data_IF_820299054295
#
_entry.id   IF_820299054295
#
_cell.length_a   1.000
_cell.length_b   1.000
_cell.length_c   1.000
_cell.angle_alpha   90.00
_cell.angle_beta   90.00
_cell.angle_gamma   90.00
#
_symmetry.space_group_name_H-M   'P 1'
#
loop_
_entity.id
_entity.type
_entity.pdbx_description
1 polymer ?
#
# COMPACT_ATOMS: atom_id res chain seq x y z
N UNK A 1 -14.20 -32.39 43.51
CA UNK A 1 -13.29 -31.55 43.23
C UNK A 1 -12.62 -31.48 41.58
N UNK A 2 -13.66 -30.42 40.70
CA UNK A 2 -13.38 -30.29 39.28
C UNK A 2 -12.22 -29.65 39.00
N UNK A 3 -11.13 -30.41 38.81
CA UNK A 3 -9.99 -29.34 37.88
C UNK A 3 -10.29 -28.89 37.15
N UNK A 4 -10.70 -27.36 37.00
CA UNK A 4 -11.01 -26.41 35.75
C UNK A 4 -9.77 -26.10 34.49
N UNK A 5 -9.13 -26.55 33.68
CA UNK A 5 -8.81 -26.19 32.82
C UNK A 5 -8.54 -25.00 32.63
N UNK A 6 -7.62 -23.35 32.45
CA UNK A 6 -7.27 -22.60 31.85
C UNK A 6 -7.22 -22.43 30.34
N UNK A 7 -8.08 -22.48 29.91
CA UNK A 7 -7.69 -21.68 28.35
C UNK A 7 -7.59 -20.79 28.50
N UNK A 8 -6.08 -20.38 28.48
CA UNK A 8 -5.47 -18.68 27.96
C UNK A 8 -5.63 -18.62 26.88
N UNK A 9 -6.84 -18.25 26.29
CA UNK A 9 -7.21 -17.20 24.67
C UNK A 9 -6.55 -15.81 24.83
N UNK A 10 -5.50 -15.68 24.64
CA UNK A 10 -5.25 -14.59 24.85
C UNK A 10 -5.41 -13.64 23.21
N UNK A 11 -6.44 -12.66 23.05
CA UNK A 11 -6.61 -12.37 21.84
C UNK A 11 -5.23 -11.30 21.67
N UNK A 12 -4.61 -11.71 20.47
CA UNK A 12 -3.71 -10.33 20.20
C UNK A 12 -4.30 -9.79 19.03
N UNK A 13 -5.24 -8.37 20.35
CA UNK A 13 -5.68 -7.39 19.20
C UNK A 13 -4.43 -6.39 18.46
N UNK A 14 -4.87 -6.76 17.23
CA UNK A 14 -4.46 -5.40 16.48
C UNK A 14 -3.94 -4.05 17.04
N UNK A 15 -2.64 -4.15 17.64
CA UNK A 15 -2.09 -2.59 17.40
C UNK A 15 -1.12 -2.07 16.98
N UNK A 16 -0.81 -2.91 15.54
CA UNK A 16 0.57 -2.93 15.35
C UNK A 16 0.43 -2.91 13.36
N UNK A 17 -0.58 -2.15 13.31
CA UNK A 17 -0.75 -1.25 12.46
C UNK A 17 -0.63 0.44 13.16
N UNK A 18 -0.93 0.54 14.18
CA UNK A 18 -0.59 2.50 14.12
C UNK A 18 0.41 2.59 14.79
N UNK A 19 1.37 1.84 15.47
CA UNK A 19 2.03 2.31 16.56
C UNK A 19 3.51 2.89 15.79
N UNK A 20 3.87 2.19 14.85
CA UNK A 20 4.95 2.61 13.75
C UNK A 20 4.87 4.03 13.57
N UNK A 21 3.53 4.26 13.27
CA UNK A 21 3.42 6.08 12.32
C UNK A 21 3.44 7.03 13.58
N UNK A 22 3.82 6.57 15.09
CA UNK A 22 3.75 7.71 16.23
C UNK A 22 5.64 7.79 16.24
N UNK A 23 6.30 6.65 16.66
CA UNK A 23 7.26 6.98 16.39
C UNK A 23 8.20 7.23 15.45
N UNK A 24 7.47 6.60 13.86
CA UNK A 24 8.44 7.68 13.05
C UNK A 24 8.11 8.67 12.75
N UNK A 25 6.73 9.31 13.25
CA UNK A 25 6.37 10.88 12.85
C UNK A 25 7.47 11.41 13.92
N UNK A 26 7.99 11.02 14.92
CA UNK A 26 8.37 11.72 16.02
C UNK A 26 10.20 12.17 15.63
N UNK A 27 10.57 11.02 15.02
CA UNK A 27 11.75 10.67 14.59
C UNK A 27 12.20 11.96 12.80
N UNK A 28 10.98 11.73 12.48
CA UNK A 28 11.20 12.60 11.37
C UNK A 28 11.03 13.72 11.63
N UNK A 29 10.15 14.47 12.35
CA UNK A 29 10.03 15.88 12.92
C UNK A 29 10.99 16.30 13.46
N UNK A 30 12.03 15.60 13.98
CA UNK A 30 13.28 15.65 15.07
C UNK A 30 14.65 16.01 14.08
N UNK A 31 14.55 15.28 12.80
CA UNK A 31 15.53 14.64 12.25
C UNK A 31 16.13 15.22 10.97
N UNK A 32 17.17 15.28 10.48
CA UNK A 32 17.07 16.05 8.98
C UNK A 32 17.21 14.73 8.11
N UNK A 33 16.01 14.52 7.24
CA UNK A 33 15.93 13.82 6.41
C UNK A 33 17.06 12.99 5.60
N UNK A 34 17.92 13.09 4.85
CA UNK A 34 19.53 13.15 4.87
C UNK A 34 19.95 11.54 5.76
N UNK A 35 19.72 12.08 7.16
CA UNK A 35 19.89 10.87 7.98
C UNK A 35 19.10 9.44 8.05
N UNK A 36 17.72 9.73 7.47
CA UNK A 36 17.04 8.33 7.38
C UNK A 36 17.34 7.28 6.45
N UNK A 37 17.47 6.34 6.23
CA UNK A 37 17.58 4.96 5.82
C UNK A 37 18.79 4.73 6.55
N UNK A 38 19.35 3.37 5.97
CA UNK A 38 20.47 2.81 6.04
C UNK A 38 21.91 4.12 5.49
N UNK A 39 22.58 4.48 6.90
CA UNK A 39 24.01 5.30 6.28
C UNK A 39 25.10 4.57 6.03
N UNK A 40 25.33 4.91 4.65
CA UNK A 40 26.69 4.10 4.07
C UNK A 40 27.99 4.89 4.81
N UNK A 41 27.99 5.39 5.96
CA UNK A 41 29.59 6.07 6.49
C UNK A 41 29.42 5.14 8.18
N UNK A 42 27.97 4.13 8.40
CA UNK A 42 27.64 4.02 9.81
C UNK A 42 27.63 2.09 9.13
N UNK A 43 28.15 1.58 8.13
CA UNK A 43 28.17 -0.20 7.86
C UNK A 43 29.55 -0.02 7.30
N UNK A 44 29.85 -0.94 7.51
CA UNK A 44 31.40 -1.38 6.98
C UNK A 44 31.28 -1.10 5.17
N UNK A 45 32.26 -1.48 5.12
CA UNK A 45 32.98 -1.26 3.09
C UNK A 45 32.73 -2.56 2.71
N UNK A 46 32.70 -3.66 3.33
CA UNK A 46 32.20 -4.94 2.80
C UNK A 46 30.67 -5.46 3.49
N UNK A 47 29.45 -5.19 2.94
CA UNK A 47 28.34 -5.37 2.97
C UNK A 47 27.87 -6.53 2.73
N UNK A 48 27.18 -7.43 4.20
CA UNK A 48 27.01 -8.81 4.44
C UNK A 48 25.47 -8.87 4.87
N UNK A 49 24.82 -10.04 4.60
CA UNK A 49 23.05 -10.10 5.27
C UNK A 49 22.89 -9.42 6.71
N UNK A 50 24.38 -10.00 7.27
CA UNK A 50 24.27 -9.56 8.71
C UNK A 50 24.62 -8.27 8.93
N UNK A 51 25.18 -7.16 7.88
CA UNK A 51 25.46 -5.89 8.23
C UNK A 51 23.87 -5.60 8.16
N UNK A 52 23.73 -5.67 6.99
CA UNK A 52 21.88 -5.38 6.98
C UNK A 52 20.70 -5.87 7.84
N UNK A 53 21.11 -6.98 8.24
CA UNK A 53 19.89 -7.35 9.16
C UNK A 53 20.36 -6.38 10.90
N UNK A 54 21.25 -5.88 10.69
CA UNK A 54 21.43 -5.08 11.91
C UNK A 54 20.89 -3.47 11.62
N UNK A 55 20.95 -3.61 10.64
CA UNK A 55 19.92 -1.79 10.21
C UNK A 55 18.36 -1.84 10.19
N UNK A 56 17.78 -2.32 11.30
CA UNK A 56 16.77 -2.32 11.62
C UNK A 56 15.73 -2.02 12.50
N UNK A 57 16.35 -0.08 12.96
CA UNK A 57 15.35 0.78 12.76
C UNK A 57 14.04 1.20 11.78
N UNK A 58 12.87 1.64 12.26
CA UNK A 58 11.60 2.00 11.81
C UNK A 58 12.08 2.63 10.32
N UNK A 59 13.13 4.04 10.55
CA UNK A 59 13.41 4.81 9.69
C UNK A 59 14.56 3.92 8.25
N UNK A 60 15.45 3.23 8.82
CA UNK A 60 16.38 2.19 7.82
C UNK A 60 14.88 1.18 7.24
N UNK A 61 14.11 0.79 7.94
CA UNK A 61 12.91 -0.03 7.19
C UNK A 61 12.84 0.32 5.81
N UNK A 62 11.99 1.26 6.35
CA UNK A 62 11.46 2.70 5.42
C UNK A 62 12.06 3.28 3.84
N UNK A 63 12.95 3.67 4.44
CA UNK A 63 14.06 4.61 3.92
C UNK A 63 15.07 3.51 3.24
N UNK A 64 15.43 2.33 3.66
CA UNK A 64 16.76 1.94 2.61
C UNK A 64 17.78 2.56 2.57
N UNK A 65 18.24 2.48 1.33
CA UNK A 65 18.81 3.60 0.13
C UNK A 65 18.40 4.79 -0.60
N UNK A 66 17.49 4.17 -0.28
CA UNK A 66 16.87 5.88 -0.75
C UNK A 66 18.13 7.26 -0.78
N UNK A 67 18.55 7.59 -1.64
CA UNK A 67 19.07 8.98 -1.97
C UNK A 67 20.71 8.42 -1.15
N UNK A 68 21.07 7.26 -1.15
CA UNK A 68 22.22 7.03 -0.61
C UNK A 68 23.65 6.92 -1.37
N UNK A 69 24.88 7.14 -1.09
CA UNK A 69 25.75 6.99 -1.93
C UNK A 69 26.25 5.50 -1.30
N UNK A 70 26.41 4.84 -2.56
CA UNK A 70 26.33 3.28 -1.82
C UNK A 70 27.76 2.55 -3.24
N UNK A 71 28.39 3.72 -3.74
CA UNK A 71 29.09 3.60 -4.95
C UNK A 71 30.59 3.13 -4.53
N UNK A 72 30.64 3.11 -3.12
CA UNK A 72 32.40 3.00 -2.49
C UNK A 72 31.97 1.26 -1.71
N UNK A 73 30.80 0.63 -1.59
CA UNK A 73 30.48 -0.24 -0.48
C UNK A 73 30.78 -1.45 -1.83
N UNK A 74 30.68 -2.71 -1.31
CA UNK A 74 30.99 -4.37 -1.76
C UNK A 74 29.70 -5.19 -1.19
N UNK A 75 28.76 -5.15 -2.24
CA UNK A 75 27.34 -5.64 -1.71
C UNK A 75 27.20 -7.09 -2.43
N UNK A 76 28.81 -7.80 -2.76
CA UNK A 76 28.78 -8.99 -3.80
C UNK A 76 28.25 -10.28 -2.80
N UNK A 77 28.38 -10.05 -1.37
CA UNK A 77 28.02 -11.04 -0.46
C UNK A 77 26.43 -10.97 0.12
N UNK A 78 25.88 -9.88 -0.60
CA UNK A 78 24.63 -10.37 -0.15
C UNK A 78 23.29 -10.68 -0.90
N UNK A 79 22.73 -11.63 -0.15
CA UNK A 79 21.54 -12.59 -1.06
C UNK A 79 20.77 -11.54 -1.90
N UNK A 80 19.58 -11.89 -2.76
CA UNK A 80 18.70 -11.43 -3.48
C UNK A 80 17.79 -11.51 -2.64
N UNK A 81 17.48 -12.67 -1.90
CA UNK A 81 16.29 -12.31 -0.68
C UNK A 81 16.51 -11.06 0.08
N UNK A 82 17.42 -10.48 0.76
CA UNK A 82 17.94 -9.61 1.79
C UNK A 82 17.62 -8.19 0.84
N UNK A 83 18.61 -8.31 -0.24
CA UNK A 83 18.69 -6.96 -0.83
C UNK A 83 17.16 -6.44 -1.85
N UNK A 84 16.32 -7.25 -1.88
CA UNK A 84 15.15 -7.20 -2.96
C UNK A 84 14.16 -6.17 -1.84
N UNK A 85 14.09 -6.27 -0.02
CA UNK A 85 13.66 -5.89 0.96
C UNK A 85 14.45 -4.55 1.18
N UNK A 86 15.44 -4.20 0.63
CA UNK A 86 16.24 -2.31 0.68
C UNK A 86 14.97 -1.97 0.11
N UNK A 87 14.58 -0.62 0.62
CA UNK A 87 13.69 0.39 -0.33
C UNK A 87 14.76 1.29 -1.00
N UNK A 88 14.68 1.73 -2.53
CA UNK A 88 15.68 2.28 -2.64
C UNK A 88 14.95 3.48 -4.06
N UNK A 89 15.30 4.39 -4.44
CA UNK A 89 14.85 5.22 -5.70
C UNK A 89 16.62 5.41 -6.32
N UNK A 90 16.13 6.14 -7.51
CA UNK A 90 16.66 6.73 -8.63
C UNK A 90 18.04 7.58 -8.19
N UNK A 91 18.28 7.78 -7.14
CA UNK A 91 19.00 8.95 -7.08
C UNK A 91 20.29 7.94 -5.53
N UNK A 92 19.76 6.41 -5.20
CA UNK A 92 20.87 5.77 -5.05
C UNK A 92 21.86 5.23 -5.58
N UNK A 93 23.31 5.34 -5.56
CA UNK A 93 24.05 5.64 -6.48
C UNK A 93 24.56 3.95 -5.60
N UNK A 94 24.42 2.84 -7.07
CA UNK A 94 25.10 1.43 -6.70
C UNK A 94 26.71 1.47 -6.92
N UNK A 95 27.17 0.58 -6.43
CA UNK A 95 28.64 0.52 -6.77
C UNK A 95 28.66 -0.32 -8.74
N UNK A 96 29.93 -0.76 -8.70
CA UNK A 96 29.77 -1.08 -10.22
C UNK A 96 29.53 -3.10 -9.96
N UNK A 97 29.17 -3.72 -11.30
CA UNK A 97 28.61 -4.39 -11.17
C UNK A 97 29.12 -5.46 -10.12
N UNK A 98 30.52 -6.04 -10.76
CA UNK A 98 30.81 -6.48 -9.78
C UNK A 98 30.92 -6.79 -8.47
N UNK A 99 30.58 -5.76 -7.53
CA UNK A 99 30.17 -5.59 -6.12
C UNK A 99 28.87 -5.47 -6.04
N UNK A 100 27.93 -5.81 -6.32
CA UNK A 100 26.74 -5.94 -6.44
C UNK A 100 26.49 -7.87 -6.15
N UNK A 101 25.43 -8.20 -5.66
CA UNK A 101 24.73 -9.59 -5.78
C UNK A 101 24.74 -10.19 -6.93
N UNK A 102 25.10 -11.41 -7.66
CA UNK A 102 24.89 -11.88 -8.16
C UNK A 102 23.43 -11.68 -9.15
N UNK A 103 23.36 -11.66 -10.18
CA UNK A 103 21.68 -11.38 -10.24
C UNK A 103 20.85 -10.24 -10.27
N UNK A 104 21.57 -9.17 -9.31
CA UNK A 104 20.52 -8.09 -8.70
C UNK A 104 20.98 -6.81 -10.35
N UNK A 105 19.53 -6.35 -10.38
CA UNK A 105 19.92 -5.26 -11.40
C UNK A 105 18.91 -4.25 -9.99
N UNK A 106 19.03 -3.31 -9.80
CA UNK A 106 18.35 -2.36 -9.71
C UNK A 106 17.43 -1.88 -10.41
N UNK A 107 17.73 -1.39 -11.45
CA UNK A 107 17.12 -0.70 -12.80
C UNK A 107 15.79 -1.63 -12.83
N UNK A 108 16.01 -2.90 -13.34
CA UNK A 108 15.19 -4.04 -13.53
C UNK A 108 14.22 -3.96 -12.27
N UNK A 109 13.82 -4.22 -11.05
CA UNK A 109 13.72 -4.42 -10.25
C UNK A 109 12.81 -3.20 -9.97
N UNK A 110 13.48 -1.94 -10.18
CA UNK A 110 12.81 -0.72 -10.11
C UNK A 110 11.26 -1.11 -11.12
N UNK A 111 11.38 -1.29 -12.16
CA UNK A 111 10.92 -1.01 -13.33
C UNK A 111 9.47 -2.62 -12.91
N UNK A 112 10.08 -3.66 -13.11
CA UNK A 112 9.00 -4.72 -12.27
C UNK A 112 8.31 -4.19 -11.09
N UNK A 113 8.73 -3.13 -10.33
CA UNK A 113 7.62 -3.30 -9.01
C UNK A 113 7.10 -2.05 -9.85
N UNK A 114 6.57 -1.22 -10.77
CA UNK A 114 5.79 -0.48 -11.58
C UNK A 114 4.73 -1.11 -11.29
N UNK A 115 4.87 -2.55 -12.40
CA UNK A 115 3.83 -3.46 -12.66
C UNK A 115 3.19 -4.06 -11.45
N UNK A 116 1.73 -3.78 -11.41
CA UNK A 116 0.73 -4.24 -10.12
C UNK A 116 0.70 -5.73 -9.79
N UNK A 117 1.21 -6.40 -11.15
CA UNK A 117 1.31 -8.55 -11.07
C UNK A 117 -0.14 -8.82 -10.93
N UNK A 118 0.30 -9.84 -10.92
CA UNK A 118 -1.15 -10.98 -11.58
C UNK A 118 -1.86 -10.97 -12.38
N UNK A 119 -0.91 -10.67 -13.53
CA UNK A 119 -1.86 -10.42 -15.35
C UNK A 119 -2.76 -9.08 -15.45
N UNK A 120 -2.57 -8.11 -14.18
CA UNK A 120 -3.34 -6.63 -14.53
C UNK A 120 -3.36 -5.87 -16.17
N UNK A 121 -1.90 -6.40 -16.57
CA UNK A 121 -1.88 -5.49 -17.53
C UNK A 121 -2.43 -6.23 -18.65
N UNK A 122 -2.75 -7.28 -18.70
CA UNK A 122 -3.66 -7.90 -19.71
C UNK A 122 -5.07 -7.73 -19.54
N UNK A 123 -5.69 -7.04 -18.11
CA UNK A 123 -6.90 -6.76 -18.18
C UNK A 123 -6.66 -5.39 -18.32
N UNK A 124 -6.13 -4.45 -18.41
CA UNK A 124 -6.29 -3.29 -18.90
C UNK A 124 -5.76 -3.65 -20.60
N UNK A 125 -5.07 -4.47 -21.46
CA UNK A 125 -5.14 -4.33 -22.50
C UNK A 125 -6.52 -4.66 -23.07
N UNK A 126 -7.24 -5.26 -22.29
CA UNK A 126 -8.71 -5.48 -22.87
C UNK A 126 -9.67 -4.07 -22.29
N UNK A 127 -9.32 -3.69 -22.07
CA UNK A 127 -10.07 -2.02 -21.44
C UNK A 127 -10.25 -1.52 -20.58
N UNK A 128 -10.35 -3.08 -19.77
CA UNK A 128 -10.76 -2.99 -18.24
C UNK A 128 -9.53 -1.79 -17.46
N UNK A 129 -9.78 -1.07 -17.48
CA UNK A 129 -8.61 -0.04 -16.51
C UNK A 129 -9.43 0.70 -15.13
N UNK A 130 -10.59 0.72 -15.14
CA UNK A 130 -11.51 1.77 -13.89
C UNK A 130 -11.98 2.85 -14.63
N UNK A 131 -11.90 2.48 -16.11
CA UNK A 131 -12.51 3.69 -16.87
C UNK A 131 -14.08 4.03 -16.76
N UNK A 132 -14.58 4.88 -16.42
CA UNK A 132 -15.78 5.60 -15.68
C UNK A 132 -15.99 5.40 -14.32
N UNK A 133 -15.09 5.29 -13.72
CA UNK A 133 -15.52 4.94 -12.12
C UNK A 133 -13.81 6.35 -11.75
N UNK A 134 -14.71 6.99 -10.61
CA UNK A 134 -14.68 7.90 -10.17
C UNK A 134 -14.03 7.58 -8.24
N UNK A 135 -12.52 7.64 -7.86
CA UNK A 135 -12.10 6.69 -6.77
C UNK A 135 -11.59 7.57 -5.80
N UNK A 136 -11.19 8.05 -4.72
CA UNK A 136 -10.68 8.85 -3.69
C UNK A 136 -9.80 8.30 -2.84
N UNK A 137 -8.62 8.87 -2.25
CA UNK A 137 -7.90 8.32 -1.35
C UNK A 137 -7.88 9.70 -0.29
N UNK A 138 -8.17 9.20 0.72
CA UNK A 138 -7.93 10.20 1.90
C UNK A 138 -6.58 9.65 2.89
N UNK A 139 -5.95 10.73 3.01
CA UNK A 139 -4.53 10.27 3.56
C UNK A 139 -3.63 11.88 3.79
N UNK A 140 -2.34 11.65 4.07
CA UNK A 140 -1.59 12.80 4.39
C UNK A 140 -1.65 13.88 3.01
N UNK A 141 -0.81 15.46 3.28
CA UNK A 141 -0.93 15.76 2.20
C UNK A 141 0.38 15.31 0.84
N UNK A 142 -0.12 15.28 -0.08
CA UNK A 142 0.85 14.86 -1.23
C UNK A 142 1.85 15.69 -2.05
N UNK A 143 2.23 15.48 -2.89
CA UNK A 143 2.90 16.13 -4.32
C UNK A 143 1.72 15.91 -5.05
N UNK A 144 0.84 16.69 -5.28
CA UNK A 144 -0.02 16.26 -6.54
C UNK A 144 0.54 16.86 -7.44
N UNK A 145 1.12 17.33 -8.24
CA UNK A 145 1.64 17.65 -9.49
C UNK A 145 2.71 16.26 -10.00
N UNK A 146 2.77 15.08 -9.15
CA UNK A 146 3.13 14.21 -9.39
C UNK A 146 2.61 13.52 -10.58
N UNK A 147 3.99 13.19 -11.98
CA UNK A 147 3.75 13.01 -13.15
C UNK A 147 2.86 11.90 -12.99
N UNK A 148 2.35 10.76 -12.40
CA UNK A 148 1.48 9.59 -11.99
C UNK A 148 0.06 10.16 -11.96
N UNK A 149 -0.44 11.16 -12.24
CA UNK A 149 -1.83 11.66 -11.27
C UNK A 149 -2.01 13.01 -12.54
N UNK A 150 -1.46 13.44 -13.22
CA UNK A 150 -1.34 14.58 -13.99
C UNK A 150 -2.35 14.41 -15.07
N UNK A 151 -3.25 15.07 -15.43
CA UNK A 151 -4.64 15.49 -15.86
C UNK A 151 -5.60 14.43 -15.36
N UNK A 152 -5.94 13.66 -13.99
CA UNK A 152 -6.45 13.02 -13.81
C UNK A 152 -7.09 13.50 -12.34
N UNK A 153 -6.20 14.07 -11.41
CA UNK A 153 -6.42 14.01 -10.11
C UNK A 153 -7.21 15.32 -9.54
N UNK A 154 -8.31 15.55 -8.48
CA UNK A 154 -8.92 16.37 -7.89
C UNK A 154 -8.55 16.63 -6.65
N UNK A 155 -7.42 17.34 -6.34
CA UNK A 155 -6.58 17.92 -4.70
C UNK A 155 -7.96 18.93 -3.81
N UNK A 156 -8.08 18.45 -2.53
CA UNK A 156 -8.85 19.20 -2.04
C UNK A 156 -8.04 18.69 -0.27
N UNK A 157 -7.80 20.04 0.21
CA UNK A 157 -7.31 19.96 1.47
C UNK A 157 -8.62 20.09 2.39
N UNK A 158 -8.28 18.86 3.95
CA UNK A 158 -9.33 18.67 4.55
C UNK A 158 -8.85 19.72 5.95
N UNK A 159 -9.45 20.15 6.94
CA UNK A 159 -8.95 20.93 8.09
C UNK A 159 -8.09 22.36 7.50
N UNK A 160 -8.00 22.82 8.70
CA UNK A 160 -7.18 24.26 8.31
C UNK A 160 -5.99 24.48 8.12
N UNK A 161 -5.12 23.23 8.89
CA UNK A 161 -3.47 23.71 8.66
C UNK A 161 -3.05 21.93 8.07
N UNK A 162 -1.91 22.29 7.06
CA UNK A 162 -1.54 21.33 6.19
C UNK A 162 -0.03 20.86 6.66
N UNK A 163 0.25 19.71 6.82
CA UNK A 163 1.83 19.05 7.25
C UNK A 163 2.48 19.36 5.99
N UNK A 164 3.54 18.59 5.67
CA UNK A 164 4.38 18.52 4.86
C UNK A 164 4.00 17.43 3.80
N UNK A 165 4.64 17.37 2.42
CA UNK A 165 4.39 16.20 1.67
C UNK A 165 4.81 14.84 2.25
N UNK A 166 3.89 14.34 2.32
CA UNK A 166 4.54 12.78 3.00
C UNK A 166 4.39 11.42 1.75
N UNK A 167 5.15 10.79 1.76
CA UNK A 167 5.48 9.04 1.00
C UNK A 167 3.95 8.72 0.73
N UNK A 168 3.71 8.58 2.05
CA UNK A 168 2.79 7.37 2.10
C UNK A 168 1.07 7.67 1.39
N UNK A 169 0.99 8.60 1.17
CA UNK A 169 -0.16 9.22 0.51
C UNK A 169 -0.50 8.88 -0.88
N UNK A 170 0.53 9.24 -1.60
CA UNK A 170 1.66 9.59 -2.60
C UNK A 170 1.57 8.10 -3.56
N UNK A 171 2.11 6.96 -2.28
CA UNK A 171 2.03 5.56 -2.93
C UNK A 171 0.72 4.86 -2.78
N UNK A 172 -0.38 5.39 -1.93
CA UNK A 172 -1.65 4.66 -1.78
C UNK A 172 -2.13 5.01 -3.22
N UNK A 173 -2.11 6.37 -3.53
CA UNK A 173 -2.54 6.91 -4.69
C UNK A 173 -2.23 6.57 -6.02
N UNK A 174 -1.13 5.90 -6.10
CA UNK A 174 -0.21 5.67 -7.45
C UNK A 174 -0.59 4.36 -7.48
N UNK A 175 -0.84 3.65 -6.00
CA UNK A 175 -1.14 1.78 -6.60
C UNK A 175 -2.78 1.78 -7.07
N UNK A 176 -3.77 2.53 -6.22
CA UNK A 176 -4.86 2.58 -6.64
C UNK A 176 -5.38 3.13 -8.38
N UNK A 177 -4.61 4.54 -8.30
CA UNK A 177 -5.08 5.13 -9.92
C UNK A 177 -4.22 5.85 -10.57
N UNK A 178 -2.47 5.60 -10.23
CA UNK A 178 -1.57 6.20 -10.66
C UNK A 178 -1.61 5.59 -12.47
N UNK A 179 -1.22 6.60 -13.07
CA UNK A 179 -0.95 6.31 -14.57
C UNK A 179 -0.05 4.89 -14.98
N UNK A 180 1.14 4.96 -14.34
CA UNK A 180 2.41 3.84 -14.74
C UNK A 180 1.82 2.68 -13.26
N UNK A 181 1.65 3.27 -12.27
CA UNK A 181 1.63 2.14 -11.24
C UNK A 181 -0.06 1.36 -10.31
N UNK A 182 -1.20 2.13 -11.04
CA UNK A 182 -1.88 1.73 -10.75
C UNK A 182 -3.21 0.48 -11.39
N UNK A 183 -3.66 0.21 -10.19
CA UNK A 183 -4.86 -1.08 -10.62
C UNK A 183 -5.76 -0.53 -11.42
N UNK A 184 -6.54 0.71 -11.41
CA UNK A 184 -7.43 1.14 -11.84
C UNK A 184 -6.85 2.69 -12.68
N UNK A 185 -6.20 2.47 -13.34
CA UNK A 185 -5.13 3.13 -14.19
C UNK A 185 -6.15 4.22 -14.75
N UNK A 186 -7.13 3.88 -15.26
CA UNK A 186 -8.25 4.88 -15.99
C UNK A 186 -9.28 5.50 -15.13
N UNK A 187 -9.11 5.23 -13.88
CA UNK A 187 -10.10 5.95 -12.95
C UNK A 187 -9.57 7.59 -12.67
N UNK A 188 -10.79 8.06 -12.14
CA UNK A 188 -10.86 9.44 -12.07
C UNK A 188 -10.37 9.64 -10.56
N UNK A 189 -9.48 10.28 -10.46
CA UNK A 189 -8.90 10.38 -8.96
C UNK A 189 -9.24 11.43 -7.90
N UNK A 190 -9.82 11.45 -6.90
CA UNK A 190 -9.96 12.34 -5.90
C UNK A 190 -8.86 12.64 -4.81
N UNK A 191 -8.69 13.32 -4.18
CA UNK A 191 -7.21 13.38 -2.87
C UNK A 191 -7.65 14.28 -2.16
N UNK A 192 -8.25 14.02 -1.07
CA UNK A 192 -8.70 14.20 0.35
C UNK A 192 -7.21 14.51 1.40
N UNK A 193 -6.74 15.57 1.36
CA UNK A 193 -5.62 15.79 2.06
C UNK A 193 -5.80 16.12 3.45
N UNK A 194 -5.60 15.40 4.60
CA UNK A 194 -5.83 15.33 5.83
C UNK A 194 -4.73 15.52 6.48
N UNK A 195 -4.38 16.44 7.76
CA UNK A 195 -3.20 16.97 8.62
C UNK A 195 -2.76 15.58 9.27
N UNK A 196 -1.63 15.53 9.16
CA UNK A 196 -0.99 14.55 10.04
C UNK A 196 -0.96 14.75 11.75
N UNK A 197 -1.93 14.40 11.85
CA UNK A 197 -2.49 14.07 13.54
C UNK A 197 -3.07 13.22 14.21
N UNK A 198 -2.65 13.28 15.83
CA UNK A 198 -3.14 12.06 16.92
C UNK A 198 -4.41 11.97 16.45
N UNK A 199 -5.05 12.85 15.73
CA UNK A 199 -6.96 13.17 15.63
C UNK A 199 -7.07 12.79 14.54
N UNK A 200 -6.26 12.08 13.47
CA UNK A 200 -6.64 12.41 12.06
C UNK A 200 -7.77 11.63 11.90
N UNK A 201 -8.80 10.37 13.12
CA UNK A 201 -9.46 10.25 12.63
C UNK A 201 -10.84 11.00 12.51
N UNK A 202 -10.70 12.31 13.15
CA UNK A 202 -11.72 13.08 13.12
C UNK A 202 -11.72 13.76 11.59
N UNK A 203 -10.39 14.16 11.29
CA UNK A 203 -10.25 14.84 9.74
C UNK A 203 -10.47 13.85 8.79
N UNK A 204 -10.29 12.07 8.93
CA UNK A 204 -10.87 11.04 8.31
C UNK A 204 -12.18 10.97 8.11
N UNK A 205 -13.17 11.60 8.97
CA UNK A 205 -14.86 11.42 9.09
C UNK A 205 -15.15 12.86 8.10
N UNK A 206 -14.45 13.86 8.61
CA UNK A 206 -14.80 15.39 7.88
C UNK A 206 -14.51 15.15 6.62
N UNK A 207 -13.34 14.25 6.05
CA UNK A 207 -12.98 13.90 4.51
C UNK A 207 -14.24 13.25 3.73
N UNK A 208 -15.00 12.53 4.99
CA UNK A 208 -15.85 11.50 4.21
C UNK A 208 -17.21 12.62 3.57
N UNK A 209 -17.33 13.37 4.82
CA UNK A 209 -18.47 14.01 4.66
C UNK A 209 -18.27 15.50 3.68
N UNK A 210 -17.09 15.61 3.57
CA UNK A 210 -16.82 16.37 2.38
C UNK A 210 -16.56 15.63 1.08
N UNK A 211 -16.66 14.25 0.75
CA UNK A 211 -16.99 13.67 -0.36
C UNK A 211 -18.41 13.76 -0.48
N UNK A 212 -19.16 13.42 0.22
CA UNK A 212 -20.48 13.22 -0.14
C UNK A 212 -20.88 14.50 -0.80
N UNK A 213 -20.59 15.82 0.01
CA UNK A 213 -20.71 17.16 -0.24
C UNK A 213 -20.36 17.49 -1.91
N UNK A 214 -19.17 16.76 -2.26
CA UNK A 214 -18.47 16.80 -3.66
C UNK A 214 -19.60 16.16 -4.71
N UNK A 215 -20.13 15.02 -4.22
CA UNK A 215 -21.02 14.39 -4.71
C UNK A 215 -22.27 14.62 -5.20
N UNK A 216 -22.67 15.63 -4.47
CA UNK A 216 -23.99 15.99 -4.98
C UNK A 216 -23.73 17.23 -5.89
N UNK A 217 -22.76 17.74 -6.10
CA UNK A 217 -22.54 19.00 -7.40
C UNK A 217 -21.86 17.78 -8.89
N UNK A 218 -21.63 16.71 -8.47
CA UNK A 218 -20.97 15.44 -9.56
C UNK A 218 -22.11 14.95 -10.59
N UNK A 219 -22.00 14.79 -11.85
CA UNK A 219 -23.27 14.44 -12.70
C UNK A 219 -23.19 12.65 -12.13
N UNK A 220 -24.18 12.14 -12.43
CA UNK A 220 -24.15 10.50 -12.13
C UNK A 220 -22.46 9.92 -12.12
N UNK A 221 -22.29 10.15 -13.27
CA UNK A 221 -21.34 9.25 -13.79
C UNK A 221 -19.75 9.59 -13.51
N UNK A 222 -19.81 10.80 -13.09
CA UNK A 222 -18.28 11.62 -11.84
C UNK A 222 -18.68 11.27 -10.54
N UNK A 223 -19.34 10.64 -9.91
CA UNK A 223 -19.80 10.20 -8.59
C UNK A 223 -18.50 9.30 -7.57
N UNK A 224 -17.91 10.47 -6.99
CA UNK A 224 -17.08 9.01 -6.44
C UNK A 224 -17.72 7.81 -5.49
N UNK A 225 -17.50 6.78 -6.15
CA UNK A 225 -17.94 5.72 -5.76
C UNK A 225 -17.06 4.64 -4.42
N UNK A 226 -15.92 5.37 -4.60
CA UNK A 226 -14.99 4.68 -3.21
C UNK A 226 -14.01 5.09 -3.42
N UNK A 227 -13.83 5.09 -1.59
CA UNK A 227 -12.54 5.93 -1.22
C UNK A 227 -11.71 5.15 -0.43
N UNK A 228 -10.49 5.23 -0.40
CA UNK A 228 -9.41 4.17 -0.13
C UNK A 228 -8.57 4.89 1.34
N UNK A 229 -8.75 4.34 2.30
CA UNK A 229 -8.22 5.21 3.81
C UNK A 229 -6.96 4.16 4.19
N UNK A 230 -5.62 4.40 3.94
CA UNK A 230 -4.65 3.40 4.45
C UNK A 230 -4.42 3.42 5.91
N UNK A 231 -5.48 3.23 7.16
CA UNK A 231 -5.00 3.59 8.12
C UNK A 231 -6.51 2.38 9.03
N UNK A 232 -6.89 2.40 10.16
CA UNK A 232 -7.70 1.82 10.57
C UNK A 232 -8.21 2.73 11.68
N UNK A 233 -9.44 2.29 12.88
CA UNK A 233 -9.71 2.80 13.93
C UNK A 233 -9.99 1.92 15.08
N UNK A 234 -9.64 2.19 16.21
CA UNK A 234 -9.54 1.35 16.98
C UNK A 234 -10.74 1.06 17.48
N UNK A 235 -11.14 -0.10 17.33
CA UNK A 235 -12.87 -0.06 18.36
C UNK A 235 -12.72 0.20 19.98
N UNK A 236 -11.69 0.53 20.42
CA UNK A 236 -11.64 1.19 21.69
C UNK A 236 -11.00 2.42 21.62
N UNK A 237 -10.98 2.76 20.64
CA UNK A 237 -10.51 4.49 20.24
C UNK A 237 -11.76 5.07 20.33
N UNK A 238 -11.86 6.74 21.40
CA UNK A 238 -12.44 7.68 21.32
C UNK A 238 -13.74 8.23 20.44
N UNK A 239 -12.92 7.97 18.82
CA UNK A 239 -13.71 8.30 17.84
C UNK A 239 -14.36 7.08 16.92
N UNK A 240 -14.87 5.98 17.96
CA UNK A 240 -15.10 4.81 17.13
C UNK A 240 -16.57 5.11 16.65
N UNK A 241 -17.70 5.44 17.66
CA UNK A 241 -18.93 4.90 17.64
C UNK A 241 -19.47 6.83 16.35
N UNK A 242 -18.42 7.85 16.33
CA UNK A 242 -18.93 8.44 15.42
C UNK A 242 -17.87 7.90 14.23
N UNK A 243 -16.92 7.46 13.93
CA UNK A 243 -16.82 6.09 12.78
C UNK A 243 -18.02 5.48 12.18
N UNK A 244 -18.35 4.93 13.36
CA UNK A 244 -19.35 4.28 12.90
C UNK A 244 -20.26 4.88 12.22
N UNK A 245 -21.15 5.82 13.13
CA UNK A 245 -22.28 6.83 12.35
C UNK A 245 -21.96 7.22 11.07
N UNK A 246 -20.40 7.40 10.91
CA UNK A 246 -19.33 8.13 9.48
C UNK A 246 -19.89 7.24 8.28
N UNK A 247 -19.56 6.18 8.53
CA UNK A 247 -19.81 5.00 7.34
C UNK A 247 -20.99 4.56 6.75
N UNK A 248 -22.04 4.73 8.12
CA UNK A 248 -23.45 4.54 7.89
C UNK A 248 -23.55 5.43 6.96
N UNK A 249 -23.77 7.20 6.65
CA UNK A 249 -23.66 7.85 6.00
C UNK A 249 -22.89 7.98 4.68
N UNK A 250 -21.76 7.50 4.89
CA UNK A 250 -21.15 7.34 3.54
C UNK A 250 -22.14 5.87 2.74
N UNK A 251 -22.14 5.13 3.22
CA UNK A 251 -23.27 3.88 2.74
C UNK A 251 -24.35 4.55 2.46
N UNK A 252 -24.97 4.89 3.24
CA UNK A 252 -26.78 5.44 2.54
C UNK A 252 -26.39 5.98 1.46
N UNK A 253 -25.09 7.80 1.02
CA UNK A 253 -25.36 8.34 -0.05
C UNK A 253 -24.57 7.37 -0.99
N UNK A 254 -24.40 6.02 -0.93
CA UNK A 254 -23.70 5.52 -2.07
C UNK A 254 -22.34 5.31 -1.87
N UNK A 255 -21.56 6.50 -0.82
CA UNK A 255 -20.19 5.67 -1.03
C UNK A 255 -19.70 5.00 -0.47
N UNK A 256 -18.87 3.55 -0.64
CA UNK A 256 -18.00 2.64 -0.12
C UNK A 256 -16.58 3.65 0.60
N UNK A 257 -16.39 3.36 1.80
CA UNK A 257 -15.31 3.19 2.59
C UNK A 257 -14.38 1.99 2.80
N UNK A 258 -13.13 2.27 1.96
CA UNK A 258 -12.35 1.01 2.43
C UNK A 258 -11.84 1.33 3.21
N UNK A 259 -10.99 0.76 4.52
CA UNK A 259 -10.25 0.41 5.26
C UNK A 259 -9.69 -0.25 6.17
N UNK A 260 -8.72 -0.93 6.60
CA UNK A 260 -7.98 -1.51 7.46
C UNK A 260 -9.05 -2.83 8.25
N UNK A 261 -9.51 -2.20 9.01
CA UNK A 261 -10.52 -3.20 9.62
C UNK A 261 -11.60 -3.92 8.59
N UNK A 262 -12.00 -2.49 7.91
CA UNK A 262 -12.81 -3.54 7.21
C UNK A 262 -12.60 -4.88 5.47
N UNK A 263 -11.46 -4.71 5.46
CA UNK A 263 -10.46 -5.89 5.19
C UNK A 263 -9.81 -6.84 5.55
N UNK A 264 -9.51 -6.31 7.28
CA UNK A 264 -9.03 -7.51 8.07
C UNK A 264 -9.99 -8.20 8.48
N UNK A 265 -11.17 -7.76 9.23
CA UNK A 265 -12.46 -8.56 9.20
C UNK A 265 -13.31 -9.66 8.01
N UNK A 266 -12.34 -9.39 6.91
CA UNK A 266 -12.87 -10.28 5.84
C UNK A 266 -11.43 -10.96 5.18
N UNK A 267 -10.39 -11.26 6.44
CA UNK A 267 -9.50 -12.52 6.07
C UNK A 267 -7.96 -11.99 5.13
N UNK A 268 -8.25 -10.57 4.66
CA UNK A 268 -7.12 -10.16 4.14
C UNK A 268 -5.85 -9.60 4.77
N UNK A 269 -4.96 -9.76 4.02
CA UNK A 269 -3.08 -9.72 4.21
C UNK A 269 -2.66 -9.02 3.17
N UNK A 270 -1.13 -8.99 3.20
CA UNK A 270 -0.61 -8.19 2.44
C UNK A 270 0.90 -8.98 2.36
N UNK A 271 1.69 -9.29 1.16
CA UNK A 271 3.30 -9.88 1.23
C UNK A 271 3.12 -8.86 -0.94
N UNK A 272 4.17 -9.95 -1.03
CA UNK A 272 4.68 -9.40 -2.73
C UNK A 272 5.41 -11.02 -3.29
N UNK A 273 5.65 -10.53 -4.35
CA UNK A 273 6.25 -11.31 -5.39
C UNK A 273 7.69 -10.71 -5.48
N UNK A 274 9.32 -11.92 -5.05
CA UNK A 274 10.11 -11.02 -5.14
C UNK A 274 10.57 -10.58 -6.24
N UNK A 275 11.31 -9.49 -6.67
CA UNK A 275 11.51 -8.89 -7.87
C UNK A 275 12.32 -9.70 -8.69
N UNK A 276 13.03 -10.89 -8.76
CA UNK A 276 13.34 -11.87 -9.53
C UNK A 276 12.46 -12.56 -10.36
N UNK A 277 11.29 -12.54 -9.72
CA UNK A 277 10.57 -13.77 -9.81
C UNK A 277 9.10 -13.25 -10.94
N UNK A 278 8.98 -13.96 -11.31
CA UNK A 278 7.75 -13.63 -12.14
C UNK A 278 5.88 -13.40 -11.59
N UNK A 279 6.16 -11.55 -11.22
CA UNK A 279 4.81 -11.33 -10.50
C UNK A 279 3.42 -11.52 -11.08
N UNK A 280 3.27 -12.35 -12.48
CA UNK A 280 1.98 -12.79 -12.86
C UNK A 280 1.72 -13.99 -12.76
N UNK A 281 2.79 -15.06 -12.34
CA UNK A 281 2.60 -15.95 -11.31
C UNK A 281 1.91 -15.80 -9.86
N UNK A 282 0.67 -16.37 -9.43
CA UNK A 282 0.42 -16.48 -7.95
C UNK A 282 1.61 -17.43 -7.05
N UNK A 283 1.99 -18.54 -8.08
CA UNK A 283 2.85 -19.12 -6.91
C UNK A 283 4.05 -18.78 -6.50
N UNK A 284 4.42 -17.27 -6.69
CA UNK A 284 5.83 -16.88 -6.35
C UNK A 284 5.08 -15.33 -6.09
N UNK A 285 4.45 -15.64 -5.25
CA UNK A 285 3.94 -14.68 -4.12
C UNK A 285 3.92 -15.08 -2.52
N UNK A 286 4.39 -14.26 -1.53
CA UNK A 286 5.11 -15.13 -0.31
C UNK A 286 4.06 -13.50 0.95
N UNK A 287 3.70 -14.70 2.04
CA UNK A 287 3.73 -13.76 3.13
C UNK A 287 5.10 -12.31 3.32
N UNK A 288 4.36 -11.02 3.76
CA UNK A 288 4.85 -10.09 4.29
C UNK A 288 6.07 -10.74 5.24
N UNK A 289 7.45 -9.97 4.83
CA UNK A 289 8.53 -10.38 5.96
C UNK A 289 8.27 -9.75 7.44
N UNK A 290 7.35 -8.47 7.01
CA UNK A 290 7.30 -7.78 8.21
C UNK A 290 5.93 -8.80 8.95
N UNK A 291 5.42 -9.39 8.71
CA UNK A 291 4.77 -10.41 9.11
C UNK A 291 5.40 -11.49 9.83
N UNK A 292 6.70 -11.80 9.84
CA UNK A 292 7.29 -13.02 10.55
C UNK A 292 7.40 -13.05 11.50
N UNK A 293 7.60 -14.28 12.08
CA UNK A 293 7.11 -14.68 13.94
C UNK A 293 5.93 -14.10 14.32
N UNK A 294 5.08 -13.52 13.54
CA UNK A 294 2.94 -13.55 13.99
C UNK A 294 2.57 -14.69 12.99
N UNK A 295 1.39 -14.76 13.85
CA UNK A 295 0.52 -15.98 13.84
C UNK A 295 -0.71 -15.46 12.86
N UNK A 296 -0.08 -15.63 11.55
CA UNK A 296 -0.73 -15.07 10.72
C UNK A 296 -1.40 -16.51 9.96
N UNK A 297 -3.24 -16.69 10.30
CA UNK A 297 -3.33 -18.02 9.42
C UNK A 297 -3.37 -17.97 8.21
N UNK A 298 -2.79 -19.37 7.73
CA UNK A 298 -2.53 -19.83 6.54
C UNK A 298 -3.47 -19.32 5.12
N UNK A 299 -5.05 -19.53 6.07
CA UNK A 299 -6.35 -19.21 5.29
C UNK A 299 -6.35 -17.64 4.61
N UNK A 300 -5.75 -16.79 5.44
CA UNK A 300 -5.89 -15.18 5.08
C UNK A 300 -4.99 -14.72 3.56
N UNK A 301 -5.50 -14.07 2.86
CA UNK A 301 -5.64 -13.77 1.48
C UNK A 301 -4.48 -12.80 1.44
N UNK A 302 -3.74 -13.07 0.74
CA UNK A 302 -2.49 -11.91 0.24
C UNK A 302 -2.92 -10.85 -0.88
N UNK A 303 -2.84 -9.68 -0.11
CA UNK A 303 -3.02 -8.88 -1.96
C UNK A 303 -1.22 -8.43 -1.83
N UNK A 304 -1.26 -8.09 -3.31
CA UNK A 304 0.45 -6.95 -3.28
C UNK A 304 0.49 -5.88 -2.80
N UNK A 305 1.32 -5.76 -1.54
CA UNK A 305 2.10 -5.01 -0.78
C UNK A 305 3.23 -4.61 -1.11
N UNK A 306 4.14 -5.91 -1.25
CA UNK A 306 5.38 -5.57 -1.24
C UNK A 306 6.15 -5.81 -1.95
N UNK A 307 7.46 -5.49 -2.60
CA UNK A 307 8.52 -5.21 -3.77
C UNK A 307 7.28 -4.56 -5.09
N UNK A 308 7.06 -3.19 -4.67
CA UNK A 308 6.35 -2.49 -5.64
C UNK A 308 7.08 -1.16 -5.41
N UNK A 309 6.94 -0.37 -6.77
CA UNK A 309 7.55 0.97 -7.01
C UNK A 309 6.41 1.74 -7.69
N UNK A 310 6.61 3.08 -6.63
CA UNK A 310 5.22 3.99 -6.36
C UNK A 310 5.83 5.28 -6.97
N UNK A 311 5.34 6.29 -6.61
CA UNK A 311 5.52 7.79 -7.08
C UNK A 311 6.28 8.00 -5.53
N UNK A 312 7.44 8.50 -5.45
CA UNK A 312 8.04 9.37 -4.67
C UNK A 312 7.85 10.65 -4.68
N UNK A 313 7.89 11.38 -2.62
CA UNK A 313 7.65 12.77 -2.67
C UNK A 313 8.81 14.04 -3.23
N UNK A 314 9.97 13.42 -3.35
CA UNK A 314 11.04 14.64 -3.78
C UNK A 314 10.95 15.51 -4.87
N UNK A 315 10.16 14.76 -5.79
CA UNK A 315 10.02 15.52 -7.16
C UNK A 315 8.91 15.47 -7.89
N UNK A 316 8.35 16.06 -8.84
CA UNK A 316 6.96 15.00 -10.00
C UNK A 316 7.20 14.16 -10.68
N UNK A 317 8.96 13.71 -10.34
CA UNK A 317 9.06 12.47 -11.17
C UNK A 317 9.75 11.51 -10.68
N UNK A 318 9.79 11.30 -9.17
CA UNK A 318 10.21 10.43 -8.22
C UNK A 318 9.66 9.81 -8.66
N UNK A 319 10.06 8.42 -8.47
CA UNK A 319 9.43 7.15 -7.99
C UNK A 319 10.48 6.61 -6.51
N UNK A 320 10.15 5.57 -6.10
CA UNK A 320 10.63 4.61 -5.03
C UNK A 320 9.83 3.15 -5.29
N UNK A 321 11.19 2.27 -5.08
CA UNK A 321 11.28 0.95 -4.74
C UNK A 321 10.66 0.82 -3.37
N UNK A 322 9.19 0.07 -2.78
CA UNK A 322 9.41 -0.52 -1.41
C UNK A 322 9.68 -2.42 -1.21
N UNK A 323 10.80 -2.38 -0.93
CA UNK A 323 11.15 -3.82 -0.56
C UNK A 323 10.19 -4.35 0.31
N UNK A 324 10.48 -3.32 1.51
CA UNK A 324 8.68 -3.85 2.45
C UNK A 324 8.06 -2.84 2.44
N UNK A 325 6.80 -3.44 2.08
CA UNK A 325 5.55 -2.20 1.97
C UNK A 325 4.55 -2.71 3.36
N UNK A 326 3.57 -2.34 3.05
CA UNK A 326 2.24 -2.84 4.32
C UNK A 326 1.17 -2.88 4.03
N UNK A 327 0.44 -2.92 4.79
CA UNK A 327 -0.80 -3.02 4.39
C UNK A 327 -1.64 -2.33 3.96
N UNK A 328 -1.08 -0.94 4.12
CA UNK A 328 -1.64 0.20 3.32
C UNK A 328 -1.68 0.57 1.85
N UNK A 329 -0.76 -0.58 1.52
CA UNK A 329 -0.62 -0.93 -0.21
C UNK A 329 -1.50 -1.97 -0.66
N UNK A 330 -2.05 -3.13 0.23
CA UNK A 330 -2.78 -3.81 -0.20
C UNK A 330 -4.56 -2.90 -0.18
N UNK A 331 -4.81 -1.79 0.95
CA UNK A 331 -5.73 -1.60 0.56
C UNK A 331 -6.70 -0.95 -0.62
N UNK A 332 -5.44 -0.01 -0.76
CA UNK A 332 -5.74 0.98 -2.42
C UNK A 332 -5.34 -0.35 -3.08
N UNK A 333 -4.94 -1.47 -3.51
CA UNK A 333 -5.16 -2.58 -4.35
C UNK A 333 -6.60 -3.35 -4.63
N UNK A 334 -7.13 -3.06 -3.42
CA UNK A 334 -8.53 -4.37 -3.37
C UNK A 334 -9.62 -2.97 -3.93
N UNK A 335 -9.60 -1.23 -3.44
CA UNK A 335 -10.33 -0.26 -3.88
C UNK A 335 -10.18 -0.25 -5.52
N UNK A 336 -8.80 -0.45 -5.99
CA UNK A 336 -8.47 -0.42 -7.46
C UNK A 336 -9.69 -1.89 -8.24
N UNK A 337 -9.22 -2.91 -7.48
CA UNK A 337 -10.21 -4.35 -8.28
C UNK A 337 -11.33 -3.94 -7.93
N UNK A 338 -12.30 -3.03 -7.04
CA UNK A 338 -13.57 -2.92 -7.18
C UNK A 338 -13.82 -1.59 -8.35
N UNK A 339 -12.82 -0.70 -8.58
CA UNK A 339 -13.02 0.42 -9.84
C UNK A 339 -12.99 -0.61 -10.71
N UNK A 340 -12.06 -1.73 -11.24
CA UNK A 340 -12.16 -2.62 -12.16
C UNK A 340 -13.46 -3.22 -12.15
N UNK A 341 -13.78 -3.95 -11.63
CA UNK A 341 -14.83 -4.60 -11.42
C UNK A 341 -16.25 -3.86 -11.60
N UNK A 342 -16.54 -2.53 -11.44
CA UNK A 342 -17.49 -1.70 -11.58
C UNK A 342 -17.98 -1.01 -12.98
N UNK A 343 -16.40 -1.00 -13.42
CA UNK A 343 -16.38 -1.11 -15.34
C UNK A 343 -17.39 -2.04 -15.81
N UNK A 344 -17.01 -2.91 -14.77
CA UNK A 344 -17.68 -4.51 -16.22
C UNK A 344 -18.91 -4.97 -15.62
N UNK A 345 -19.45 -4.23 -14.08
CA UNK A 345 -20.32 -5.25 -13.91
C UNK A 345 -20.86 -3.59 -13.03
N UNK A 346 -21.73 -2.98 -12.91
CA UNK A 346 -22.30 -1.71 -12.18
C UNK A 346 -22.79 -2.34 -11.51
N UNK A 347 -23.69 -2.87 -11.17
CA UNK A 347 -24.54 -3.21 -10.31
C UNK A 347 -23.62 -4.52 -9.34
N UNK A 348 -23.23 -4.50 -9.16
CA UNK A 348 -22.56 -5.01 -7.74
C UNK A 348 -21.92 -4.44 -6.58
N UNK A 349 -22.52 -4.62 -5.60
CA UNK A 349 -22.23 -4.24 -4.25
C UNK A 349 -20.86 -4.64 -4.20
N UNK A 350 -20.27 -3.87 -3.10
CA UNK A 350 -18.91 -4.07 -2.60
C UNK A 350 -18.51 -5.00 -1.50
N UNK A 351 -19.18 -5.71 -1.27
CA UNK A 351 -19.47 -6.81 -0.65
C UNK A 351 -19.39 -8.66 -1.09
N UNK A 352 -20.19 -8.36 -2.37
CA UNK A 352 -20.17 -9.28 -3.82
C UNK A 352 -18.86 -9.21 -4.09
N UNK A 353 -18.24 -8.00 -4.46
CA UNK A 353 -17.06 -7.34 -5.01
C UNK A 353 -16.02 -8.44 -4.25
N UNK A 354 -16.00 -8.37 -2.97
CA UNK A 354 -15.16 -8.96 -1.66
C UNK A 354 -15.33 -10.68 -2.08
N UNK A 355 -16.72 -11.11 -2.15
CA UNK A 355 -17.19 -12.46 -2.32
C UNK A 355 -16.18 -12.79 -3.31
N UNK A 356 -16.39 -12.45 -3.99
CA UNK A 356 -15.66 -12.89 -5.87
C UNK A 356 -14.32 -12.82 -5.90
N UNK A 357 -13.91 -11.62 -4.74
CA UNK A 357 -11.94 -12.00 -4.73
C UNK A 357 -11.83 -13.08 -3.61
N UNK A 358 -12.84 -13.44 -2.93
CA UNK A 358 -12.35 -14.64 -1.94
C UNK A 358 -12.78 -15.98 -3.00
N UNK A 359 -13.77 -16.17 -3.39
CA UNK A 359 -14.34 -17.29 -4.37
C UNK A 359 -12.99 -17.82 -5.69
N UNK A 360 -12.91 -16.65 -5.41
CA UNK A 360 -11.69 -16.80 -7.04
C UNK A 360 -10.14 -16.61 -6.86
N UNK A 361 -9.40 -16.64 -5.82
CA UNK A 361 -8.10 -16.57 -4.73
C UNK A 361 -7.42 -17.66 -5.52
N UNK A 362 -6.26 -17.35 -5.91
CA UNK A 362 -5.21 -18.64 -5.98
C UNK A 362 -4.72 -19.41 -4.90
N UNK A 363 -3.87 -20.23 -5.38
CA UNK A 363 -2.47 -20.65 -4.09
C UNK A 363 -1.36 -20.33 -4.50
N UNK A 364 -0.45 -20.14 -3.69
CA UNK A 364 0.88 -19.77 -3.42
C UNK A 364 1.65 -21.09 -3.18
N UNK A 365 2.72 -21.17 -3.67
CA UNK A 365 3.62 -22.04 -3.16
C UNK A 365 4.23 -22.78 -1.87
N UNK A 366 3.78 -21.71 -1.11
CA UNK A 366 3.82 -22.07 0.35
C UNK A 366 2.47 -22.46 0.57
N UNK A 367 1.14 -22.66 0.11
CA UNK A 367 -0.05 -23.44 0.82
C UNK A 367 -1.03 -21.84 1.22
N UNK A 368 -0.78 -20.88 0.48
CA UNK A 368 -1.63 -19.39 1.31
C UNK A 368 -2.46 -19.53 0.15
N UNK A 369 -3.28 -18.15 0.23
CA UNK A 369 -4.08 -17.88 -0.49
C UNK A 369 -3.83 -16.35 -1.04
N UNK A 370 -3.53 -16.20 -2.47
CA UNK A 370 -3.54 -14.42 -2.91
C UNK A 370 -4.67 -14.20 -3.79
N UNK A 371 -5.39 -13.07 -3.74
CA UNK A 371 -6.46 -12.61 -4.87
C UNK A 371 -5.64 -12.89 -6.34
N UNK A 372 -6.36 -13.15 -7.57
CA UNK A 372 -6.08 -13.24 -8.50
C UNK A 372 -7.43 -12.69 -9.67
N UNK A 373 -6.64 -11.25 -9.93
CA UNK A 373 -7.34 -10.65 -10.58
C UNK A 373 -8.09 -10.78 -11.89
N UNK A 374 -7.26 -11.88 -12.23
CA UNK A 374 -7.96 -12.12 -13.62
C UNK A 374 -8.79 -12.97 -13.58
N UNK A 375 -8.91 -14.54 -12.72
CA UNK A 375 -10.05 -15.15 -12.70
C UNK A 375 -11.24 -14.33 -11.82
N UNK A 376 -10.83 -13.44 -11.10
CA UNK A 376 -12.14 -12.48 -10.25
C UNK A 376 -13.20 -11.67 -11.35
N UNK A 377 -12.10 -11.12 -12.55
CA UNK A 377 -12.95 -10.07 -13.42
C UNK A 377 -13.62 -10.76 -14.16
N UNK A 378 -12.61 -12.21 -15.08
CA UNK A 378 -13.76 -13.47 -16.10
C UNK A 378 -15.26 -13.79 -15.27
N UNK A 379 -14.71 -14.33 -13.71
CA UNK A 379 -16.14 -14.41 -12.87
C UNK A 379 -17.44 -13.32 -12.97
N UNK A 380 -17.42 -12.21 -13.05
CA UNK A 380 -18.16 -11.29 -12.94
C UNK A 380 -17.75 -10.17 -14.18
N UNK A 381 -17.81 -11.08 -15.37
CA UNK A 381 -18.31 -10.27 -16.83
C UNK A 381 -19.27 -10.77 -17.37
#
# INVERSE_FOLDING_TARGET
MKKKILIITITIVILLAIGGGIFVKNAMEEGDPKNWGINPSKISDIVTNRVLQKCNSDLERIYGFQDKDMSKKDLSQVSLDVISNISFDKSTKWPEKSKLPQGYDPNKWFDAGKNPGLNLSKIHEKGVTGKGISVAVIDKPIRSTHNEFKGKMNYYKVGDHQTSAHFHGLACASILAGKTCGVASGSKLYYFATPDSKDRQEYYMEAIDKIIDVNKSLSKNEKIRIVSISDGVSKRGKYFDKWQQTIKRANFSGLTVVYSNLLYDRKFTWGGCNPSKDRNNPLNYELSKYLNGRNIDKSNIIVPGDFRTTAGNSSDSTYVYWGEGGFSWAIPYVTGLAALAWQVNPNLTFDQILDKLIETKATTAEGRYIINPEKFINSIS
#
